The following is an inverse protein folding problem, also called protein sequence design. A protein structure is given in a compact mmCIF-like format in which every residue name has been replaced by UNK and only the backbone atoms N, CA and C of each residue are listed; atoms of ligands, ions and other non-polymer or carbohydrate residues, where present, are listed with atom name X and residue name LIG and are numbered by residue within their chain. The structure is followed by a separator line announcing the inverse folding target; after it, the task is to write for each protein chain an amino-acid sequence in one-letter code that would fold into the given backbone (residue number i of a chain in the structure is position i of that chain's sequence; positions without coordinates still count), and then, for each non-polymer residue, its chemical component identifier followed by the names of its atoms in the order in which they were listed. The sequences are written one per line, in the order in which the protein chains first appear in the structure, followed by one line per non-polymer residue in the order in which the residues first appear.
data_IF_937973853316
#
_entry.id   IF_937973853316
#
_cell.length_a   1.000
_cell.length_b   1.000
_cell.length_c   1.000
_cell.angle_alpha   90.00
_cell.angle_beta   90.00
_cell.angle_gamma   90.00
#
_symmetry.space_group_name_H-M   'P 1'
#
loop_
_entity.id
_entity.type
_entity.pdbx_description
1 polymer ?
#
# COMPACT_ATOMS: atom_id res chain seq x y z
N UNK A 1 -18.37 -16.59 -10.36
CA UNK A 1 -17.96 -15.47 -11.56
C UNK A 1 -18.13 -14.40 -9.97
N UNK A 2 -17.02 -14.15 -10.49
CA UNK A 2 -16.91 -11.89 -9.22
C UNK A 2 -17.82 -10.91 -10.01
N UNK A 3 -18.19 -10.57 -9.50
CA UNK A 3 -18.88 -9.29 -9.67
C UNK A 3 -18.43 -8.87 -10.77
N UNK A 4 -18.49 -8.12 -12.01
CA UNK A 4 -17.31 -6.75 -12.14
C UNK A 4 -17.49 -5.77 -11.55
N UNK A 5 -16.81 -5.19 -10.95
CA UNK A 5 -16.78 -3.22 -10.49
C UNK A 5 -16.13 -2.74 -10.95
N UNK A 6 -17.25 -2.39 -11.97
CA UNK A 6 -17.41 -1.20 -13.21
C UNK A 6 -16.14 -0.07 -12.73
N UNK A 7 -15.87 0.24 -11.28
CA UNK A 7 -14.83 1.59 -11.10
C UNK A 7 -13.75 1.02 -11.43
N UNK A 8 -13.46 -0.64 -11.10
CA UNK A 8 -11.95 -0.80 -11.96
C UNK A 8 -11.54 -0.94 -13.12
N UNK A 9 -12.25 -0.79 -14.26
CA UNK A 9 -12.54 -0.63 -16.05
C UNK A 9 -11.14 0.21 -16.22
N UNK A 10 -11.54 1.52 -15.46
CA UNK A 10 -10.64 2.82 -15.53
C UNK A 10 -9.08 3.17 -14.71
N UNK A 11 -8.86 1.78 -13.66
CA UNK A 11 -7.80 1.96 -13.01
C UNK A 11 -6.70 2.16 -13.62
N UNK A 12 -5.79 3.16 -13.48
CA UNK A 12 -4.31 2.81 -13.85
C UNK A 12 -3.68 1.77 -13.19
N UNK A 13 -2.98 0.90 -14.32
CA UNK A 13 -2.25 -0.82 -13.57
C UNK A 13 -0.94 -0.84 -14.55
N UNK A 14 -0.11 -1.20 -13.74
CA UNK A 14 1.13 -1.28 -13.85
C UNK A 14 1.77 -2.49 -13.04
N UNK A 15 2.25 -3.46 -14.42
CA UNK A 15 2.91 -4.98 -14.05
C UNK A 15 4.10 -4.35 -14.16
N UNK A 16 4.66 -4.96 -12.95
CA UNK A 16 6.47 -4.64 -12.63
C UNK A 16 6.84 -6.05 -11.76
N UNK A 17 7.46 -6.78 -13.38
CA UNK A 17 8.45 -7.91 -13.02
C UNK A 17 9.18 -7.70 -11.56
N UNK A 18 9.69 -6.73 -11.48
CA UNK A 18 10.96 -6.35 -10.92
C UNK A 18 10.87 -6.92 -9.17
N UNK A 19 9.25 -6.93 -8.53
CA UNK A 19 8.68 -7.03 -7.19
C UNK A 19 9.12 -8.49 -7.09
N UNK A 20 9.06 -9.80 -7.91
CA UNK A 20 9.16 -10.59 -8.04
C UNK A 20 10.62 -11.28 -7.76
N UNK A 21 11.73 -9.99 -7.51
CA UNK A 21 13.22 -10.50 -7.82
C UNK A 21 13.23 -9.70 -6.24
N UNK A 22 12.86 -8.33 -6.02
CA UNK A 22 12.95 -7.49 -5.02
C UNK A 22 12.33 -7.86 -3.44
N UNK A 23 11.07 -8.43 -3.68
CA UNK A 23 10.38 -9.03 -2.47
C UNK A 23 11.39 -10.65 -1.96
N UNK A 24 12.03 -10.87 -2.91
CA UNK A 24 12.98 -12.03 -2.29
C UNK A 24 14.19 -11.66 -1.76
N UNK A 25 14.36 -10.19 -1.68
CA UNK A 25 15.64 -9.67 -1.21
C UNK A 25 15.56 -9.03 0.21
N UNK A 26 15.57 -9.39 1.11
CA UNK A 26 15.25 -8.74 2.86
C UNK A 26 15.88 -7.04 2.61
N UNK A 27 14.95 -6.62 2.67
CA UNK A 27 14.93 -4.98 3.34
C UNK A 27 14.80 -4.18 2.31
N UNK A 28 14.65 -4.60 0.79
CA UNK A 28 15.02 -3.63 -0.43
C UNK A 28 13.23 -3.22 -1.17
N UNK A 29 12.16 -4.07 -0.35
CA UNK A 29 11.26 -4.34 -1.05
C UNK A 29 10.48 -2.78 -0.64
N UNK A 30 10.73 -1.87 0.71
CA UNK A 30 10.31 -0.69 1.01
C UNK A 30 10.60 0.41 -0.20
N UNK A 31 11.90 0.49 -0.52
CA UNK A 31 12.96 1.81 -1.33
C UNK A 31 12.34 1.16 -2.71
N UNK A 32 12.26 0.01 -3.05
CA UNK A 32 11.47 -0.35 -4.41
C UNK A 32 10.03 0.62 -4.65
N UNK A 33 8.81 0.06 -3.46
CA UNK A 33 8.03 0.42 -3.24
C UNK A 33 7.72 2.02 -3.50
N UNK A 34 8.75 2.74 -2.29
CA UNK A 34 8.22 4.39 -3.08
C UNK A 34 9.08 4.66 -3.80
N UNK A 35 10.19 4.00 -4.68
CA UNK A 35 10.32 4.64 -6.27
C UNK A 35 9.39 4.61 -7.08
N UNK A 36 9.25 3.16 -6.75
CA UNK A 36 8.03 2.91 -8.05
C UNK A 36 6.64 3.72 -7.91
N UNK A 37 6.36 3.97 -6.60
CA UNK A 37 5.19 4.86 -6.72
C UNK A 37 5.54 6.26 -6.81
N UNK A 38 6.19 6.98 -6.89
CA UNK A 38 6.88 8.14 -7.21
C UNK A 38 7.21 8.51 -8.97
N UNK A 39 7.54 7.26 -9.12
CA UNK A 39 7.66 7.34 -10.81
C UNK A 39 6.30 6.98 -11.52
N UNK A 40 5.58 6.19 -11.21
CA UNK A 40 3.99 5.83 -11.96
C UNK A 40 2.73 6.55 -11.18
N UNK A 41 2.78 7.06 -9.62
CA UNK A 41 1.59 7.58 -9.47
C UNK A 41 1.81 9.13 -9.75
N UNK A 42 0.72 9.86 -10.23
CA UNK A 42 0.72 11.33 -10.27
C UNK A 42 0.28 11.82 -9.12
N UNK A 43 0.55 12.94 -8.58
CA UNK A 43 -0.10 13.58 -7.13
C UNK A 43 -1.53 13.42 -7.35
N UNK A 44 -2.71 13.47 -8.08
CA UNK A 44 -3.57 13.24 -8.15
C UNK A 44 -4.36 12.00 -7.65
N UNK A 45 -3.30 11.43 -7.92
CA UNK A 45 -3.87 9.61 -7.36
C UNK A 45 -3.48 9.77 -6.06
N UNK A 46 -4.69 9.65 -4.72
CA UNK A 46 -4.67 9.68 -3.42
C UNK A 46 -4.25 8.39 -3.09
N UNK A 47 -4.34 7.67 -3.68
CA UNK A 47 -4.72 6.05 -3.35
C UNK A 47 -3.63 5.02 -4.23
N UNK A 48 -3.00 4.09 -3.78
CA UNK A 48 -2.37 2.71 -4.40
C UNK A 48 -2.38 1.85 -3.71
N UNK A 49 -2.92 0.60 -4.52
CA UNK A 49 -2.96 -0.48 -4.26
C UNK A 49 -1.43 -1.24 -4.57
N UNK A 50 -1.08 -1.55 -3.82
CA UNK A 50 0.93 -2.35 -4.29
C UNK A 50 0.18 -3.84 -3.95
N UNK A 51 0.71 -5.01 -4.76
CA UNK A 51 0.22 -6.26 -4.65
C UNK A 51 1.40 -6.96 -5.01
N UNK A 52 1.80 -8.08 -3.98
CA UNK A 52 3.22 -8.70 -4.27
C UNK A 52 3.15 -9.66 -3.48
N UNK A 53 4.15 -10.27 -3.04
CA UNK A 53 4.52 -11.49 -2.02
C UNK A 53 5.16 -11.05 -0.96
N UNK A 54 4.58 -12.07 0.28
CA UNK A 54 5.54 -12.57 1.80
C UNK A 54 6.96 -12.75 1.64
N UNK A 55 7.74 -12.64 1.56
CA UNK A 55 8.30 -11.21 3.25
C UNK A 55 8.13 -9.94 2.76
N UNK A 56 8.72 -9.76 1.20
CA UNK A 56 9.07 -8.22 1.13
C UNK A 56 7.68 -6.97 1.69
N UNK A 57 6.21 -7.29 1.50
CA UNK A 57 5.13 -7.10 1.54
C UNK A 57 5.08 -6.47 2.95
N UNK A 58 5.50 -7.95 3.92
CA UNK A 58 5.40 -7.46 5.22
C UNK A 58 6.44 -6.57 6.17
N UNK A 59 7.37 -6.93 5.15
CA UNK A 59 8.67 -5.83 5.48
C UNK A 59 8.52 -4.52 5.42
N UNK A 60 8.30 -4.47 4.33
CA UNK A 60 7.85 -2.76 3.44
C UNK A 60 6.75 -1.78 4.65
N UNK A 61 5.33 -2.78 4.94
CA UNK A 61 3.85 -2.16 5.52
C UNK A 61 4.67 -2.06 7.13
N UNK A 62 5.92 -2.95 7.43
CA UNK A 62 6.04 -2.77 9.02
C UNK A 62 7.20 -1.39 8.98
N UNK A 63 8.24 -1.56 7.76
CA UNK A 63 9.00 -0.06 7.61
C UNK A 63 8.34 1.28 7.56
N UNK A 64 7.45 1.42 6.84
CA UNK A 64 6.20 2.39 6.78
C UNK A 64 5.68 3.13 7.91
N UNK A 65 5.36 1.53 8.62
CA UNK A 65 4.37 1.85 9.60
C UNK A 65 5.30 2.50 10.92
N UNK A 66 6.03 2.02 11.11
CA UNK A 66 7.00 1.38 12.16
C UNK A 66 6.58 0.60 13.30
N UNK A 67 5.68 0.10 13.11
CA UNK A 67 4.80 -1.27 13.67
C UNK A 67 5.51 -2.88 12.82
N UNK A 68 5.52 -3.62 14.01
CA UNK A 68 5.37 -5.14 13.43
C UNK A 68 3.95 -5.80 12.89
N UNK A 69 3.91 -5.71 11.52
CA UNK A 69 2.98 -6.15 11.08
C UNK A 69 3.21 -7.81 10.29
N UNK A 70 2.12 -8.06 10.18
CA UNK A 70 2.52 -9.48 10.03
C UNK A 70 0.95 -9.58 8.76
N UNK A 71 1.46 -10.21 7.66
CA UNK A 71 0.71 -10.47 6.20
C UNK A 71 0.41 -11.76 6.28
N UNK A 72 -1.08 -12.62 6.19
CA UNK A 72 -1.04 -14.04 5.41
C UNK A 72 -1.60 -13.69 4.19
N UNK A 73 -1.50 -14.53 3.64
CA UNK A 73 -2.17 -14.99 1.92
C UNK A 73 -3.75 -14.26 2.04
N UNK A 74 -3.61 -13.34 1.09
CA UNK A 74 -4.89 -12.31 0.52
C UNK A 74 -5.28 -11.46 1.85
N UNK A 75 -3.99 -11.15 2.46
CA UNK A 75 -3.92 -9.74 3.35
C UNK A 75 -3.93 -8.54 2.82
N UNK A 76 -4.08 -7.83 3.29
CA UNK A 76 -3.54 -6.23 2.78
C UNK A 76 -3.54 -5.49 4.30
N UNK A 77 -2.51 -4.58 4.46
CA UNK A 77 -2.53 -3.46 5.35
C UNK A 77 -2.69 -1.95 4.70
N UNK A 78 -3.74 -1.11 5.42
CA UNK A 78 -3.83 -0.26 4.99
C UNK A 78 -3.28 1.22 6.00
N UNK A 79 -2.54 1.10 5.20
CA UNK A 79 -1.82 2.54 5.40
C UNK A 79 -2.16 3.92 4.69
N UNK A 80 -1.55 5.13 5.46
CA UNK A 80 -2.32 6.46 5.59
C UNK A 80 -1.10 7.37 5.55
N UNK A 81 -1.05 8.22 5.13
CA UNK A 81 0.15 9.84 5.74
C UNK A 81 -0.81 10.68 4.70
N UNK A 82 0.02 12.07 5.07
CA UNK A 82 -0.64 13.41 4.45
C UNK A 82 0.54 13.91 3.57
N UNK A 83 0.81 14.32 2.78
CA UNK A 83 1.55 14.85 1.70
C UNK A 83 1.15 15.68 0.57
N UNK A 84 1.62 16.85 0.25
CA UNK A 84 0.84 17.49 -1.27
C UNK A 84 1.66 16.92 -2.23
N UNK A 85 2.92 15.76 -2.26
CA UNK A 85 3.22 14.67 -3.29
C UNK A 85 3.36 13.27 -2.83
N UNK A 86 3.55 12.54 -3.66
CA UNK A 86 4.66 11.08 -2.90
C UNK A 86 5.14 11.22 -2.84
N UNK A 87 6.16 12.01 -3.29
CA UNK A 87 7.79 12.31 -2.67
C UNK A 87 7.69 12.55 -1.18
N UNK A 88 6.94 14.03 -0.98
CA UNK A 88 6.88 14.20 0.21
C UNK A 88 6.06 13.64 1.65
N UNK A 89 5.38 12.32 0.71
CA UNK A 89 4.26 11.80 2.07
C UNK A 89 5.65 10.53 2.17
N UNK A 90 7.15 10.64 1.53
CA UNK A 90 7.61 9.46 1.92
C UNK A 90 9.01 9.94 2.32
N UNK A 91 8.88 11.21 2.65
CA UNK A 91 10.08 12.33 3.30
C UNK A 91 9.72 11.83 4.92
N UNK A 92 8.56 11.65 5.18
CA UNK A 92 8.23 10.87 6.86
C UNK A 92 9.34 10.25 7.26
N UNK A 93 9.53 9.23 6.63
CA UNK A 93 10.63 8.46 6.79
C UNK A 93 9.90 6.67 7.33
N UNK A 94 10.87 6.31 7.59
CA UNK A 94 10.62 5.10 8.50
C UNK A 94 9.65 5.19 9.80
N UNK A 95 8.35 4.78 9.68
CA UNK A 95 7.38 5.07 10.51
C UNK A 95 6.35 6.02 10.61
N UNK A 96 7.13 6.70 9.66
CA UNK A 96 5.95 8.07 9.19
C UNK A 96 4.48 7.90 8.87
N UNK A 97 4.08 6.79 8.49
CA UNK A 97 2.80 6.28 7.92
C UNK A 97 1.98 5.73 9.10
N UNK A 98 0.68 5.99 9.30
CA UNK A 98 -0.40 5.57 9.80
C UNK A 98 -0.94 4.21 9.77
N UNK A 99 -0.55 2.89 10.43
CA UNK A 99 -1.06 1.99 9.86
C UNK A 99 -2.52 1.97 10.49
N UNK A 100 -3.84 1.91 9.98
CA UNK A 100 -5.05 1.87 9.98
C UNK A 100 -5.67 0.59 10.30
N UNK A 101 -5.43 -0.85 9.51
CA UNK A 101 -6.24 -1.85 9.85
C UNK A 101 -5.18 -2.99 9.35
N UNK A 102 -5.23 -4.00 9.20
CA UNK A 102 -4.70 -5.47 8.27
C UNK A 102 -6.07 -6.06 8.08
N UNK A 103 -6.49 -6.01 7.06
CA UNK A 103 -7.54 -6.32 6.14
C UNK A 103 -7.26 -7.97 5.77
N UNK A 104 -8.65 -9.23 6.61
CA UNK A 104 -8.65 -10.41 5.67
C UNK A 104 -9.44 -10.42 4.77
N UNK A 105 -9.64 -11.59 4.05
CA UNK A 105 -10.65 -11.56 2.88
C UNK A 105 -11.88 -11.77 3.91
N UNK A 106 -12.08 -12.39 4.50
CA UNK A 106 -13.30 -12.41 5.25
C UNK A 106 -14.00 -11.35 6.16
N UNK A 107 -12.85 -10.29 6.52
CA UNK A 107 -13.13 -9.14 6.69
C UNK A 107 -14.80 -8.11 6.14
N UNK A 108 -15.67 -7.96 6.87
CA UNK A 108 -16.91 -7.30 6.68
C UNK A 108 -16.40 -5.53 6.88
N UNK A 109 -15.98 -5.09 5.60
CA UNK A 109 -15.74 -3.48 5.77
C UNK A 109 -16.66 -3.59 5.92
N UNK A 110 -17.39 -2.19 7.00
CA UNK A 110 -18.14 -1.35 7.19
C UNK A 110 -17.92 0.19 6.26
N UNK A 111 -18.69 0.68 5.66
CA UNK A 111 -18.56 1.97 4.75
C UNK A 111 -17.60 3.34 6.09
N UNK A 112 -18.46 3.19 7.13
CA UNK A 112 -18.25 4.02 8.56
C UNK A 112 -17.28 3.97 9.26
N UNK A 113 -16.91 2.68 9.05
CA UNK A 113 -15.08 2.72 9.87
C UNK A 113 -13.98 2.96 9.18
N UNK A 114 -13.70 3.32 7.55
CA UNK A 114 -13.13 4.29 6.72
C UNK A 114 -13.28 5.36 6.62
N UNK A 115 -13.82 6.21 7.41
CA UNK A 115 -14.22 7.56 6.85
C UNK A 115 -12.54 8.29 6.77
N UNK A 116 -11.62 8.44 6.09
CA UNK A 116 -10.23 8.92 5.76
C UNK A 116 -10.44 10.57 5.25
N UNK A 117 -11.33 11.23 5.67
CA UNK A 117 -12.01 12.28 5.09
C UNK A 117 -11.78 13.12 6.20
N UNK A 118 -11.94 12.54 7.40
CA UNK A 118 -12.27 12.92 8.85
C UNK A 118 -10.04 13.65 9.40
N UNK A 119 -9.52 13.55 8.23
CA UNK A 119 -7.99 12.98 8.69
C UNK A 119 -7.32 14.29 7.48
N UNK A 120 -8.49 15.20 6.34
CA UNK A 120 -8.03 16.02 5.68
C UNK A 120 -8.09 17.23 5.84
#
# INVERSE_FOLDING_TARGET
MKEHVPEFRDIEVHFLGSFYSVAAMDGQTADHLKETICKYATDEITTVMCMGHNRGWEEAASIFSGLSVELKTANAALLHTVGNSWEEAFESGAGGWTLSTVLKPDDVLKPDEFDITSAL
#
